data_IF_265530919483
#
_entry.id   IF_265530919483
#
_cell.length_a   1.000
_cell.length_b   1.000
_cell.length_c   1.000
_cell.angle_alpha   90.00
_cell.angle_beta   90.00
_cell.angle_gamma   90.00
#
_symmetry.space_group_name_H-M   'P 1'
#
loop_
_entity.id
_entity.type
_entity.pdbx_description
1 polymer ?
#
# COMPACT_ATOMS: atom_id res chain seq x y z
N UNK A 1 -18.36 -47.56 -21.46
CA UNK A 1 -17.05 -47.00 -20.66
C UNK A 1 -17.15 -45.44 -20.79
N UNK A 2 -17.74 -44.55 -20.25
CA UNK A 2 -18.34 -43.23 -19.92
C UNK A 2 -16.80 -42.50 -19.67
N UNK A 3 -16.70 -41.94 -20.45
CA UNK A 3 -15.18 -40.90 -20.05
C UNK A 3 -15.40 -40.27 -18.94
N UNK A 4 -14.34 -40.12 -18.11
CA UNK A 4 -14.42 -39.38 -17.21
C UNK A 4 -14.91 -37.95 -17.50
N UNK A 5 -15.86 -37.53 -16.15
CA UNK A 5 -16.42 -36.03 -16.32
C UNK A 5 -15.01 -35.22 -15.80
N UNK A 6 -15.00 -33.86 -16.65
CA UNK A 6 -14.07 -32.70 -15.83
C UNK A 6 -14.49 -32.56 -14.42
N UNK A 7 -13.48 -32.88 -13.87
CA UNK A 7 -13.37 -32.17 -12.60
C UNK A 7 -14.28 -30.67 -12.55
N UNK A 8 -15.30 -30.31 -12.23
CA UNK A 8 -16.06 -29.02 -11.89
C UNK A 8 -16.00 -28.72 -10.36
N UNK A 9 -14.31 -28.29 -10.16
CA UNK A 9 -14.10 -27.78 -8.72
C UNK A 9 -15.16 -26.49 -8.93
N UNK A 10 -16.38 -27.25 -8.65
CA UNK A 10 -18.01 -25.89 -8.41
C UNK A 10 -17.59 -25.67 -6.98
N UNK A 11 -16.38 -24.79 -6.41
CA UNK A 11 -15.92 -24.15 -5.24
C UNK A 11 -15.40 -22.68 -5.66
N UNK A 12 -16.45 -22.37 -4.61
CA UNK A 12 -16.60 -20.54 -4.25
C UNK A 12 -15.44 -20.01 -4.51
N UNK A 13 -15.37 -18.96 -5.75
CA UNK A 13 -14.37 -17.96 -5.82
C UNK A 13 -12.99 -18.73 -6.45
N UNK A 14 -12.74 -18.94 -7.52
CA UNK A 14 -11.99 -20.01 -8.07
C UNK A 14 -10.31 -19.03 -7.64
N UNK A 15 -9.71 -19.94 -6.76
CA UNK A 15 -8.04 -19.37 -5.98
C UNK A 15 -8.30 -18.64 -4.95
N UNK A 16 -9.97 -18.66 -4.25
CA UNK A 16 -9.24 -17.66 -3.29
C UNK A 16 -8.66 -18.59 -2.00
N UNK A 17 -9.22 -19.59 -1.62
CA UNK A 17 -8.94 -20.60 -0.65
C UNK A 17 -7.20 -20.89 -1.02
N UNK A 18 -6.69 -21.00 -2.40
CA UNK A 18 -5.18 -21.09 -2.61
C UNK A 18 -4.29 -20.26 -2.26
N UNK A 19 -4.94 -18.53 -2.58
CA UNK A 19 -4.45 -17.73 -2.17
C UNK A 19 -4.02 -17.33 -0.70
N UNK A 20 -5.76 -17.38 -0.27
CA UNK A 20 -6.02 -18.03 1.37
C UNK A 20 -4.85 -19.06 2.45
N UNK A 21 -4.43 -19.79 1.78
CA UNK A 21 -3.63 -20.79 2.22
C UNK A 21 -2.02 -20.61 2.34
N UNK A 22 -1.70 -19.80 1.05
CA UNK A 22 -0.63 -19.28 1.00
C UNK A 22 -0.39 -18.40 2.28
N UNK A 23 -1.25 -17.55 2.35
CA UNK A 23 -0.88 -16.24 3.12
C UNK A 23 -1.07 -16.56 5.00
N UNK A 24 -2.12 -17.69 4.80
CA UNK A 24 -2.42 -17.94 6.61
C UNK A 24 -1.04 -19.00 7.01
N UNK A 25 0.25 -18.24 7.22
CA UNK A 25 1.05 -18.95 7.80
C UNK A 25 2.26 -17.20 7.99
N UNK A 26 2.49 -17.45 9.74
CA UNK A 26 3.31 -16.36 9.89
C UNK A 26 4.59 -16.03 9.07
N UNK A 27 5.32 -16.96 8.97
CA UNK A 27 6.60 -16.68 8.18
C UNK A 27 6.61 -16.28 6.38
N UNK A 28 5.38 -16.54 6.05
CA UNK A 28 5.04 -16.12 4.65
C UNK A 28 4.60 -14.98 4.94
N UNK A 29 3.93 -14.60 5.70
CA UNK A 29 3.36 -13.31 5.91
C UNK A 29 4.07 -12.33 6.00
N UNK A 30 5.44 -12.45 6.93
CA UNK A 30 6.73 -11.97 7.25
C UNK A 30 7.38 -11.63 5.89
N UNK A 31 7.78 -12.41 4.98
CA UNK A 31 8.73 -12.52 3.58
C UNK A 31 7.80 -10.95 3.09
N UNK A 32 6.44 -11.75 3.19
CA UNK A 32 5.62 -10.81 1.62
C UNK A 32 5.75 -9.41 2.54
N UNK A 33 5.67 -9.14 3.89
CA UNK A 33 6.01 -8.23 4.42
C UNK A 33 6.96 -7.29 3.73
N UNK A 34 8.01 -7.96 4.28
CA UNK A 34 9.03 -7.27 4.12
C UNK A 34 9.35 -6.57 2.50
N UNK A 35 8.73 -7.63 1.69
CA UNK A 35 8.67 -7.03 -0.02
C UNK A 35 7.70 -5.74 -0.26
N UNK A 36 7.03 -5.19 0.66
CA UNK A 36 6.22 -4.44 0.46
C UNK A 36 6.45 -2.91 0.28
N UNK A 37 8.17 -3.18 0.54
CA UNK A 37 8.43 -1.53 -0.12
C UNK A 37 8.50 -1.77 -1.54
N UNK A 38 8.70 -2.57 -2.52
CA UNK A 38 9.09 -3.21 -3.42
C UNK A 38 10.65 -3.68 -3.98
N UNK A 39 10.91 -3.92 -2.96
CA UNK A 39 12.88 -3.95 -2.93
C UNK A 39 12.39 -5.62 -3.22
N UNK A 40 14.11 -5.92 -4.16
CA UNK A 40 13.92 -7.24 -4.36
C UNK A 40 14.94 -8.09 -3.26
N UNK A 41 15.23 -9.01 -2.27
CA UNK A 41 15.77 -9.04 -1.46
C UNK A 41 16.24 -10.65 -1.39
N UNK A 42 17.46 -10.91 -0.99
CA UNK A 42 17.88 -12.29 -1.41
C UNK A 42 17.38 -13.10 -0.11
N UNK A 43 16.80 -15.01 -0.36
CA UNK A 43 16.90 -15.62 0.41
C UNK A 43 16.90 -15.68 1.90
N UNK A 44 18.25 -14.85 2.21
CA UNK A 44 18.75 -15.77 3.62
C UNK A 44 18.35 -14.23 4.46
N UNK A 45 18.28 -13.24 3.85
CA UNK A 45 17.48 -11.83 4.59
C UNK A 45 15.87 -12.23 5.04
N UNK A 46 15.56 -12.48 4.10
CA UNK A 46 13.84 -13.10 4.22
C UNK A 46 13.98 -14.44 4.98
N UNK A 47 14.87 -14.91 5.65
CA UNK A 47 15.13 -16.30 6.21
C UNK A 47 15.26 -15.73 7.44
N UNK A 48 15.87 -14.77 8.16
CA UNK A 48 16.39 -13.73 9.05
C UNK A 48 15.22 -13.19 9.45
N UNK A 49 14.42 -12.50 8.84
CA UNK A 49 13.18 -12.02 8.82
C UNK A 49 11.98 -12.34 9.53
N UNK A 50 12.37 -13.81 8.53
CA UNK A 50 10.79 -15.26 8.94
C UNK A 50 11.21 -15.61 10.39
N UNK A 51 12.34 -15.48 10.63
CA UNK A 51 12.90 -16.23 12.22
C UNK A 51 12.77 -17.96 11.79
N UNK A 52 13.38 -18.41 10.32
CA UNK A 52 12.90 -19.54 10.19
C UNK A 52 14.47 -20.34 9.89
N UNK A 53 14.46 -21.37 9.46
CA UNK A 53 15.56 -22.43 9.47
C UNK A 53 15.63 -22.13 7.60
N UNK A 54 16.64 -22.39 6.96
CA UNK A 54 17.09 -22.12 5.94
C UNK A 54 16.83 -22.92 4.72
N UNK A 55 16.08 -24.00 5.56
CA UNK A 55 15.00 -25.30 5.01
C UNK A 55 13.98 -25.02 4.83
N UNK A 56 13.04 -24.45 6.03
CA UNK A 56 11.77 -24.13 5.90
C UNK A 56 11.61 -22.92 5.57
N UNK A 57 12.81 -21.57 5.22
CA UNK A 57 12.49 -20.72 4.21
C UNK A 57 12.71 -20.86 2.72
N UNK A 58 13.04 -21.45 2.14
CA UNK A 58 13.56 -21.78 1.09
C UNK A 58 12.46 -22.98 0.56
N UNK A 59 11.41 -23.60 0.99
CA UNK A 59 9.93 -24.35 1.18
C UNK A 59 9.47 -23.13 0.84
N UNK A 60 8.96 -22.24 1.94
CA UNK A 60 8.38 -20.95 1.80
C UNK A 60 8.15 -19.93 0.98
N UNK A 61 9.39 -19.65 0.31
CA UNK A 61 9.94 -19.01 -0.94
C UNK A 61 9.62 -20.02 -2.14
N UNK A 62 9.61 -20.96 -2.18
CA UNK A 62 8.96 -21.74 -3.67
C UNK A 62 7.18 -22.02 -3.35
N UNK A 63 6.93 -22.07 -2.43
CA UNK A 63 5.39 -22.01 -2.49
C UNK A 63 4.81 -20.95 -2.74
N UNK A 64 5.34 -19.77 -2.44
CA UNK A 64 4.71 -18.43 -2.37
C UNK A 64 5.04 -17.79 -4.31
N UNK A 65 6.82 -18.48 -4.68
CA UNK A 65 6.92 -18.26 -5.94
C UNK A 65 5.72 -18.90 -7.02
N UNK A 66 5.64 -20.52 -6.73
CA UNK A 66 4.77 -20.94 -7.49
C UNK A 66 3.68 -20.58 -7.31
N UNK A 67 3.27 -19.92 -6.46
CA UNK A 67 1.28 -19.04 -5.59
C UNK A 67 1.20 -18.17 -6.82
N UNK A 68 2.39 -17.07 -7.02
CA UNK A 68 2.06 -16.12 -8.48
C UNK A 68 2.57 -15.02 -6.96
N UNK A 69 2.77 -15.02 -5.67
CA UNK A 69 2.92 -13.86 -5.25
C UNK A 69 4.10 -13.04 -4.71
N UNK A 70 5.22 -14.30 -5.53
CA UNK A 70 6.77 -13.76 -5.82
C UNK A 70 7.22 -13.35 -7.12
N UNK A 71 7.73 -13.04 -7.81
CA UNK A 71 9.08 -13.18 -8.94
C UNK A 71 10.34 -13.20 -8.30
N UNK A 72 10.82 -13.80 -8.94
CA UNK A 72 12.50 -14.32 -8.55
C UNK A 72 13.06 -13.52 -9.54
N UNK A 73 14.24 -13.08 -9.55
CA UNK A 73 14.68 -12.56 -9.79
C UNK A 73 17.00 -13.29 -10.01
N UNK A 74 17.45 -13.67 -11.06
CA UNK A 74 18.83 -14.17 -10.24
C UNK A 74 19.52 -12.92 -10.84
N UNK A 75 20.54 -12.65 -9.69
CA UNK A 75 21.44 -11.59 -10.25
C UNK A 75 23.33 -12.68 -9.97
N UNK A 76 23.46 -13.48 -10.61
CA UNK A 76 24.24 -14.15 -10.33
C UNK A 76 24.24 -15.25 -9.70
N UNK A 77 25.04 -15.29 -9.09
CA UNK A 77 24.64 -16.78 -7.99
C UNK A 77 24.03 -16.53 -7.16
N UNK A 78 23.15 -15.42 -6.73
CA UNK A 78 22.40 -15.11 -5.71
C UNK A 78 20.90 -15.09 -6.52
N UNK A 79 19.64 -15.25 -5.70
CA UNK A 79 18.34 -15.49 -5.77
C UNK A 79 17.62 -14.46 -4.88
N UNK A 80 16.80 -13.75 -5.49
CA UNK A 80 16.37 -12.21 -5.06
C UNK A 80 14.61 -12.91 -5.63
N UNK A 81 14.41 -11.89 -4.01
CA UNK A 81 12.81 -12.33 -4.63
C UNK A 81 11.95 -10.70 -4.04
N UNK A 82 10.83 -10.64 -4.86
CA UNK A 82 10.00 -9.61 -4.75
C UNK A 82 8.96 -9.99 -4.89
N UNK A 83 8.03 -8.91 -4.77
CA UNK A 83 6.21 -8.48 -4.61
C UNK A 83 6.27 -9.27 -6.42
N UNK A 84 5.23 -10.25 -6.93
CA UNK A 84 5.30 -10.66 -8.06
C UNK A 84 4.39 -9.20 -9.05
N UNK A 85 3.68 -8.43 -8.58
CA UNK A 85 2.82 -7.85 -9.24
C UNK A 85 2.40 -6.24 -8.24
N UNK A 86 2.25 -5.75 -8.79
CA UNK A 86 1.41 -4.06 -8.02
C UNK A 86 0.20 -4.72 -7.74
N UNK A 87 -0.72 -5.42 -8.30
CA UNK A 87 -1.80 -6.28 -7.82
C UNK A 87 -1.40 -7.23 -6.54
N UNK A 88 -0.34 -7.62 -6.51
CA UNK A 88 -0.49 -8.72 -5.28
C UNK A 88 0.03 -7.54 -4.43
N UNK A 89 0.34 -6.99 -4.39
CA UNK A 89 0.86 -5.47 -2.59
C UNK A 89 -0.08 -5.46 -2.78
N UNK A 90 -0.87 -4.86 -3.30
CA UNK A 90 -2.06 -4.02 -3.25
C UNK A 90 -3.27 -4.95 -2.09
N UNK A 91 -3.23 -6.08 -2.88
CA UNK A 91 -4.31 -7.19 -2.18
C UNK A 91 -3.83 -7.85 -0.92
N UNK A 92 -2.35 -7.47 -0.66
CA UNK A 92 -1.87 -7.60 0.32
C UNK A 92 -2.43 -6.71 1.55
N UNK A 93 -1.84 -5.49 0.99
CA UNK A 93 -2.16 -4.25 1.88
C UNK A 93 -3.70 -4.21 2.29
N UNK A 94 -4.63 -4.60 1.11
CA UNK A 94 -5.88 -4.63 1.62
C UNK A 94 -6.44 -5.23 2.95
N UNK A 95 -5.77 -6.93 2.68
CA UNK A 95 -5.95 -8.06 3.83
C UNK A 95 -5.15 -6.94 5.25
N UNK A 96 -4.55 -6.70 5.26
CA UNK A 96 -4.01 -5.76 6.38
C UNK A 96 -4.72 -5.08 6.77
N UNK A 97 -5.14 -4.07 5.93
CA UNK A 97 -6.36 -2.96 6.38
C UNK A 97 -7.97 -3.88 7.10
N UNK A 98 -7.87 -4.80 6.51
CA UNK A 98 -9.05 -5.52 6.82
C UNK A 98 -8.95 -6.30 8.17
N UNK A 99 -7.56 -6.95 8.34
CA UNK A 99 -7.55 -7.42 9.77
C UNK A 99 -7.05 -6.25 11.28
N UNK A 100 -7.15 -5.28 10.00
CA UNK A 100 -6.61 -4.33 11.35
C UNK A 100 -8.06 -3.93 12.00
N UNK A 101 -9.21 -3.58 10.69
CA UNK A 101 -10.91 -3.08 10.94
C UNK A 101 -11.15 -4.08 11.48
N UNK A 102 -11.00 -5.06 11.29
CA UNK A 102 -11.41 -6.29 12.14
C UNK A 102 -10.59 -6.67 13.74
N UNK A 103 -9.82 -6.35 13.36
CA UNK A 103 -9.24 -6.24 15.04
C UNK A 103 -9.79 -5.79 16.00
N UNK A 104 -10.55 -4.58 15.53
CA UNK A 104 -11.17 -3.84 16.67
C UNK A 104 -12.13 -4.45 17.80
N UNK A 105 -11.85 -5.56 17.73
CA UNK A 105 -12.51 -7.05 18.29
C UNK A 105 -11.79 -7.60 19.22
N UNK A 106 -10.76 -7.88 19.14
CA UNK A 106 -9.27 -8.07 19.84
C UNK A 106 -8.16 -7.11 20.54
N UNK A 107 -7.47 -7.73 21.72
CA UNK A 107 -6.49 -6.31 21.81
C UNK A 107 -5.23 -6.63 20.88
N UNK A 108 -5.02 -5.54 20.81
CA UNK A 108 -3.76 -4.99 19.59
C UNK A 108 -2.73 -5.50 20.23
N UNK A 109 -1.95 -6.20 19.12
CA UNK A 109 -0.20 -6.82 18.61
C UNK A 109 -0.06 -5.09 18.46
N UNK A 110 1.12 -5.16 19.04
CA UNK A 110 2.07 -3.77 18.93
C UNK A 110 2.23 -3.55 17.40
N UNK A 111 2.27 -2.12 16.76
CA UNK A 111 3.00 -1.76 15.45
C UNK A 111 4.00 -2.89 15.02
N UNK A 112 4.10 -3.49 13.55
CA UNK A 112 5.22 -4.31 13.25
C UNK A 112 6.36 -3.09 13.09
N UNK A 113 7.32 -3.83 13.76
CA UNK A 113 8.49 -3.65 14.16
C UNK A 113 9.54 -3.29 13.30
N UNK A 114 9.08 -4.47 12.01
CA UNK A 114 9.70 -4.77 10.58
C UNK A 114 9.55 -3.80 9.37
N UNK A 115 8.90 -2.99 10.04
CA UNK A 115 8.56 -1.61 9.00
C UNK A 115 10.07 -0.47 8.80
N UNK A 116 10.28 -0.37 7.67
CA UNK A 116 11.56 0.57 7.58
C UNK A 116 10.78 1.80 8.21
N UNK A 117 11.55 2.68 8.50
CA UNK A 117 10.86 3.81 9.06
C UNK A 117 10.58 4.79 7.79
N UNK A 118 11.37 5.20 6.86
CA UNK A 118 11.11 5.91 6.05
C UNK A 118 9.99 5.44 4.80
N UNK A 119 9.23 4.20 4.84
CA UNK A 119 8.25 3.75 4.51
C UNK A 119 6.45 4.08 5.19
N UNK A 120 6.99 4.19 6.36
CA UNK A 120 6.24 5.05 7.32
C UNK A 120 6.05 6.02 7.28
N UNK A 121 6.80 6.81 7.27
CA UNK A 121 6.52 8.23 7.03
C UNK A 121 6.17 8.91 5.76
N UNK A 122 6.49 8.54 4.58
CA UNK A 122 5.95 8.28 3.35
C UNK A 122 6.23 7.25 2.21
N UNK A 123 4.98 7.03 1.59
CA UNK A 123 5.22 5.58 0.82
C UNK A 123 3.92 6.28 -0.76
N UNK A 124 3.69 5.27 -1.38
CA UNK A 124 3.08 4.93 -2.48
C UNK A 124 1.74 3.65 -1.87
N UNK A 125 1.07 4.06 -1.90
CA UNK A 125 -0.33 3.09 -1.56
C UNK A 125 -1.16 3.00 -2.77
N UNK A 126 -0.53 2.00 -3.61
CA UNK A 126 -1.12 2.42 -5.28
C UNK A 126 -0.36 3.68 -5.97
N UNK A 127 -1.26 4.23 -5.89
CA UNK A 127 -1.37 5.60 -7.51
C UNK A 127 -1.38 7.00 -6.30
N UNK A 128 -1.82 6.75 -4.55
CA UNK A 128 -1.56 8.32 -4.27
C UNK A 128 -0.77 7.88 -3.10
N UNK A 129 -0.44 8.77 -2.13
CA UNK A 129 0.37 9.09 -1.37
C UNK A 129 -0.11 8.29 0.07
N UNK A 130 0.48 7.76 0.92
CA UNK A 130 0.30 7.03 2.24
C UNK A 130 1.31 7.15 2.50
N UNK A 131 1.38 6.85 4.23
CA UNK A 131 1.98 7.36 5.77
C UNK A 131 1.41 8.16 6.36
N UNK A 132 2.32 8.50 7.57
CA UNK A 132 2.01 9.29 8.59
C UNK A 132 2.16 11.17 7.79
N UNK A 133 2.84 11.32 7.25
CA UNK A 133 2.64 12.79 6.14
C UNK A 133 1.19 12.45 5.12
N UNK A 134 1.10 11.78 4.59
CA UNK A 134 -0.24 11.88 3.80
C UNK A 134 -1.44 11.80 5.17
N UNK A 135 -1.70 10.73 6.23
CA UNK A 135 -2.56 10.83 6.88
C UNK A 135 -2.61 12.33 7.52
N UNK A 136 -1.77 13.08 8.53
CA UNK A 136 -1.58 14.08 8.16
C UNK A 136 -2.12 15.21 7.81
N UNK A 137 -1.55 15.19 6.28
CA UNK A 137 -1.89 16.25 5.43
C UNK A 137 -3.70 15.89 5.39
N UNK A 138 -4.24 14.99 5.05
CA UNK A 138 -5.46 14.16 4.76
C UNK A 138 -6.50 15.16 6.25
N UNK A 139 -5.88 14.71 7.52
CA UNK A 139 -6.64 15.33 8.88
C UNK A 139 -6.75 17.18 8.43
N UNK A 140 -5.33 17.11 8.00
CA UNK A 140 -5.47 19.05 7.92
C UNK A 140 -6.66 19.55 7.47
N UNK A 141 -6.45 18.83 5.59
CA UNK A 141 -7.78 19.31 4.88
C UNK A 141 -8.63 19.13 5.29
N UNK A 142 -9.52 18.34 6.41
CA UNK A 142 -10.48 17.58 6.58
C UNK A 142 -11.08 18.92 7.64
N UNK A 143 -9.94 19.56 8.64
CA UNK A 143 -10.04 20.25 9.66
C UNK A 143 -10.06 21.50 9.55
N UNK A 144 -9.49 22.22 8.52
CA UNK A 144 -9.67 23.44 7.80
C UNK A 144 -10.96 23.78 6.55
N UNK A 145 -11.91 22.47 6.82
CA UNK A 145 -13.10 22.54 5.87
C UNK A 145 -12.22 22.51 4.17
N UNK A 146 -11.52 21.84 3.93
CA UNK A 146 -11.25 21.68 2.46
C UNK A 146 -11.60 20.90 1.79
N UNK A 147 -11.66 19.50 2.53
CA UNK A 147 -12.40 18.80 1.79
C UNK A 147 -13.99 18.19 3.55
N UNK A 148 -14.80 17.93 2.91
CA UNK A 148 -15.70 17.25 3.77
C UNK A 148 -15.82 15.67 3.57
N UNK A 149 -16.50 15.13 4.73
CA UNK A 149 -16.69 13.76 4.80
C UNK A 149 -18.10 13.70 4.89
N UNK A 150 -18.75 13.09 3.60
CA UNK A 150 -20.10 12.40 4.16
C UNK A 150 -20.67 11.23 3.92
N UNK A 151 -20.56 10.21 5.24
CA UNK A 151 -19.91 8.56 5.27
C UNK A 151 -18.89 8.60 4.38
N UNK A 152 -19.03 7.83 3.33
CA UNK A 152 -17.62 6.78 2.82
C UNK A 152 -17.10 8.28 1.83
N UNK A 153 -18.09 9.11 1.68
CA UNK A 153 -17.61 10.51 0.53
C UNK A 153 -16.92 11.52 0.60
N UNK A 154 -16.33 11.95 0.45
CA UNK A 154 -14.98 12.64 0.53
C UNK A 154 -15.64 13.72 -0.98
N UNK A 155 -15.91 14.87 -0.67
CA UNK A 155 -15.76 15.82 -1.21
C UNK A 155 -15.17 17.03 -0.89
N UNK A 156 -14.81 18.25 -2.30
CA UNK A 156 -14.02 19.73 -1.71
C UNK A 156 -14.87 20.62 -1.60
N UNK A 157 -15.11 21.42 -0.94
CA UNK A 157 -15.43 22.29 -0.75
C UNK A 157 -15.25 23.60 -1.29
N UNK A 158 -15.91 24.31 -1.76
CA UNK A 158 -15.60 25.60 -2.82
C UNK A 158 -14.43 26.18 -2.06
N UNK A 159 -14.03 26.68 -0.58
CA UNK A 159 -12.89 27.46 -0.23
C UNK A 159 -12.05 26.48 -0.54
N UNK A 160 -11.92 24.62 -0.34
CA UNK A 160 -11.45 23.45 -0.43
C UNK A 160 -10.32 23.33 -2.09
N UNK A 161 -11.64 23.82 -3.08
CA UNK A 161 -11.06 23.99 -4.56
C UNK A 161 -10.47 24.99 -5.13
N UNK A 162 -10.61 25.97 -3.93
CA UNK A 162 -9.51 27.46 -4.68
C UNK A 162 -7.54 26.52 -3.62
N UNK A 163 -7.78 26.11 -3.04
CA UNK A 163 -6.78 25.78 -2.18
C UNK A 163 -6.53 24.38 -2.77
N UNK A 164 -7.04 23.39 -3.06
CA UNK A 164 -6.36 22.19 -4.09
C UNK A 164 -6.05 22.63 -5.71
N UNK A 165 -6.31 23.77 -6.15
CA UNK A 165 -6.38 24.05 -7.21
C UNK A 165 -4.77 25.13 -7.15
N UNK A 166 -4.22 25.85 -5.95
CA UNK A 166 -3.14 26.55 -5.85
C UNK A 166 -2.09 25.13 -5.35
N UNK A 167 -2.28 23.92 -5.09
CA UNK A 167 -1.63 22.43 -5.26
C UNK A 167 -1.45 22.30 -6.55
N UNK A 168 -1.94 22.75 -7.70
CA UNK A 168 -1.61 22.18 -8.92
C UNK A 168 -3.02 21.06 -9.66
N UNK A 169 -3.82 21.00 -8.44
CA UNK A 169 -5.58 19.95 -9.16
C UNK A 169 -6.36 20.72 -9.82
N UNK A 170 -6.77 20.18 -10.74
CA UNK A 170 -8.26 20.42 -11.21
C UNK A 170 -9.00 19.68 -11.21
N UNK A 171 -9.69 20.48 -9.89
CA UNK A 171 -11.03 19.30 -9.38
C UNK A 171 -11.94 18.88 -10.41
N UNK A 172 -12.06 20.02 -11.04
CA UNK A 172 -13.12 19.76 -12.32
C UNK A 172 -12.26 18.24 -13.37
N UNK A 173 -11.52 18.11 -13.90
CA UNK A 173 -11.12 17.39 -14.57
C UNK A 173 -10.86 16.07 -13.53
N UNK A 174 -10.49 15.51 -12.25
CA UNK A 174 -10.91 15.34 -11.75
C UNK A 174 -11.93 14.16 -10.69
N UNK A 175 -12.79 15.35 -10.98
CA UNK A 175 -14.28 14.90 -11.03
C UNK A 175 -15.20 14.19 -11.71
N UNK A 176 -14.82 14.56 -13.62
CA UNK A 176 -14.94 13.45 -14.32
C UNK A 176 -14.27 12.04 -14.76
N UNK A 177 -13.82 11.71 -14.00
CA UNK A 177 -12.79 10.16 -14.40
C UNK A 177 -13.92 9.58 -14.24
N UNK A 178 -13.33 8.51 -14.88
CA UNK A 178 -14.48 6.71 -14.54
C UNK A 178 -14.03 5.96 -13.22
N UNK A 179 -13.90 6.79 -12.33
CA UNK A 179 -13.72 6.55 -10.82
C UNK A 179 -14.19 7.39 -9.47
N UNK A 180 -13.83 7.16 -8.65
CA UNK A 180 -14.40 7.98 -6.94
C UNK A 180 -13.28 9.31 -7.10
N UNK A 181 -13.82 9.96 -6.90
CA UNK A 181 -12.97 11.62 -6.50
C UNK A 181 -12.29 11.39 -5.67
N UNK A 182 -12.40 11.38 -4.45
CA UNK A 182 -11.74 10.73 -3.32
C UNK A 182 -12.48 9.63 -2.53
N UNK A 183 -11.46 9.09 -1.78
CA UNK A 183 -11.62 8.02 -0.65
C UNK A 183 -10.97 8.08 0.36
N UNK A 184 -11.53 7.28 1.57
CA UNK A 184 -10.65 7.57 2.70
C UNK A 184 -10.15 6.16 2.15
N UNK A 185 -8.59 5.68 2.61
CA UNK A 185 -7.94 4.61 2.22
C UNK A 185 -7.17 4.92 4.07
N UNK A 186 -7.69 3.48 4.41
CA UNK A 186 -6.80 2.80 5.59
C UNK A 186 -5.32 2.86 5.78
N UNK A 187 -4.65 3.74 6.18
CA UNK A 187 -2.84 3.33 6.34
C UNK A 187 -3.22 2.34 7.55
N UNK A 188 -2.50 1.49 6.98
CA UNK A 188 -2.03 -0.24 7.46
C UNK A 188 -1.16 0.43 8.69
N UNK A 189 0.24 1.89 8.66
CA UNK A 189 1.20 2.06 9.74
C UNK A 189 0.48 2.50 10.51
N UNK A 190 -0.30 3.65 10.15
CA UNK A 190 -0.31 5.16 11.14
C UNK A 190 -2.13 4.33 12.13
N UNK A 191 -2.56 3.26 11.08
CA UNK A 191 -4.29 3.03 11.62
C UNK A 191 -5.38 4.33 11.51
N UNK A 192 -5.18 5.11 10.15
CA UNK A 192 -5.88 5.93 10.20
C UNK A 192 -6.13 6.03 8.82
N UNK A 193 -6.87 7.11 8.37
CA UNK A 193 -7.29 7.05 7.08
C UNK A 193 -6.53 8.44 6.36
N UNK A 194 -6.13 7.72 5.04
CA UNK A 194 -5.20 8.80 3.66
C UNK A 194 -6.28 9.31 2.89
N UNK A 195 -5.79 9.81 2.00
CA UNK A 195 -6.17 10.56 0.75
C UNK A 195 -6.11 9.49 -0.19
N UNK A 196 -7.66 8.52 -0.78
CA UNK A 196 -6.97 8.11 -2.07
C UNK A 196 -8.09 8.63 -3.01
N UNK A 197 -8.58 7.73 -4.18
CA UNK A 197 -9.38 8.26 -5.42
C UNK A 197 -8.34 9.04 -6.76
N UNK A 198 -9.53 9.82 -7.13
CA UNK A 198 -8.56 10.45 -8.35
C UNK A 198 -7.99 11.62 -8.01
N UNK A 199 -8.37 12.18 -6.58
CA UNK A 199 -7.73 13.52 -5.74
C UNK A 199 -6.45 12.90 -4.94
N UNK A 200 -6.29 12.18 -4.60
CA UNK A 200 -5.27 11.55 -3.99
C UNK A 200 -4.45 11.07 -5.14
N UNK A 201 -4.65 10.99 -6.49
CA UNK A 201 -4.00 10.49 -7.14
C UNK A 201 -2.83 12.05 -8.58
N UNK A 202 -4.24 12.83 -8.41
CA UNK A 202 -3.77 14.16 -8.60
C UNK A 202 -2.85 14.69 -7.83
N UNK A 203 -2.77 14.53 -6.31
CA UNK A 203 -1.81 15.14 -5.55
C UNK A 203 -0.61 14.68 -5.60
N UNK A 204 -0.51 13.43 -5.73
CA UNK A 204 0.57 12.30 -5.55
C UNK A 204 1.45 13.08 -7.00
N UNK A 205 1.11 13.23 -8.57
CA UNK A 205 1.07 13.60 -9.53
C UNK A 205 1.58 15.28 -9.44
N UNK A 206 1.09 15.78 -8.51
CA UNK A 206 1.41 16.94 -8.86
C UNK A 206 1.87 17.50 -7.74
N UNK A 207 2.68 16.62 -6.73
CA UNK A 207 3.71 16.80 -5.64
C UNK A 207 5.22 16.61 -5.91
N UNK A 208 4.97 15.55 -7.23
CA UNK A 208 6.28 15.07 -8.23
C UNK A 208 6.39 15.62 -9.30
N UNK A 209 5.62 16.37 -9.44
CA UNK A 209 5.71 17.52 -10.64
C UNK A 209 6.44 18.84 -10.47
N UNK A 210 5.82 19.00 -9.17
CA UNK A 210 6.95 21.07 -8.67
C UNK A 210 7.91 19.89 -7.86
N UNK A 211 8.41 18.70 -7.45
CA UNK A 211 9.55 18.39 -6.99
C UNK A 211 9.83 18.21 -5.38
N UNK A 212 8.50 18.21 -5.06
CA UNK A 212 7.80 18.31 -3.53
C UNK A 212 8.34 16.60 -3.01
N UNK A 213 8.24 15.60 -3.84
CA UNK A 213 8.62 14.32 -3.78
C UNK A 213 9.10 13.79 -4.31
N UNK A 214 10.10 12.74 -4.69
CA UNK A 214 11.21 12.42 -5.81
C UNK A 214 10.48 10.75 -5.24
N UNK A 215 10.54 10.11 -6.27
CA UNK A 215 10.93 8.43 -5.69
C UNK A 215 12.16 7.92 -5.21
N UNK A 216 12.26 7.18 -3.93
CA UNK A 216 13.53 6.47 -3.51
C UNK A 216 14.14 5.55 -4.06
N UNK A 217 15.23 4.89 -3.77
CA UNK A 217 15.30 4.10 -4.43
C UNK A 217 14.87 2.53 -4.09
N UNK A 218 14.27 2.57 -3.26
CA UNK A 218 13.16 1.83 -2.89
C UNK A 218 11.73 2.32 -3.65
N UNK A 219 11.44 1.64 -4.93
CA UNK A 219 10.02 1.92 -5.65
C UNK A 219 8.97 2.37 -5.33
N UNK A 220 8.15 1.90 -3.60
CA UNK A 220 7.20 2.34 -3.10
C UNK A 220 7.25 3.46 -2.10
N UNK A 221 8.95 3.53 -1.86
CA UNK A 221 9.37 4.92 -0.54
C UNK A 221 9.16 5.91 -1.58
N UNK A 222 8.90 7.13 -0.64
CA UNK A 222 8.34 8.36 -1.22
C UNK A 222 9.62 9.30 -0.69
N UNK A 223 10.80 9.86 -1.00
CA UNK A 223 11.55 11.11 -0.65
C UNK A 223 11.16 11.98 -0.37
N UNK A 224 10.88 13.07 0.72
CA UNK A 224 10.81 14.39 0.77
C UNK A 224 11.58 15.50 0.40
N UNK A 225 11.11 16.13 -0.14
CA UNK A 225 12.70 17.13 -1.05
C UNK A 225 12.51 18.29 0.41
N UNK A 226 14.04 18.76 0.48
CA UNK A 226 13.85 19.99 1.55
C UNK A 226 12.57 21.03 0.84
N UNK A 227 12.70 21.65 -0.16
CA UNK A 227 11.58 21.90 -0.78
C UNK A 227 9.92 21.52 -0.30
N UNK A 228 9.97 20.16 -0.43
CA UNK A 228 8.46 19.36 0.11
C UNK A 228 7.96 19.58 1.33
N UNK A 229 9.57 19.70 2.00
CA UNK A 229 9.24 19.58 3.61
C UNK A 229 8.48 20.90 3.80
N UNK A 230 9.08 22.57 3.28
CA UNK A 230 8.72 23.84 3.82
C UNK A 230 7.11 23.56 3.40
N UNK A 231 6.86 23.13 2.34
CA UNK A 231 5.51 23.60 1.48
C UNK A 231 4.53 22.36 2.35
N UNK A 232 4.98 21.35 3.02
CA UNK A 232 4.19 20.45 3.87
C UNK A 232 4.14 21.16 4.85
N UNK A 233 4.93 21.74 5.09
CA UNK A 233 5.23 22.10 6.55
C UNK A 233 4.06 23.77 6.34
N UNK A 234 4.05 24.29 5.43
CA UNK A 234 3.15 25.74 5.40
C UNK A 234 1.80 24.79 5.40
N UNK A 235 1.51 23.83 4.39
CA UNK A 235 -0.14 22.84 5.14
C UNK A 235 -0.64 22.78 6.24
N UNK A 236 0.51 21.96 6.89
CA UNK A 236 0.51 21.43 8.39
C UNK A 236 0.30 22.59 8.81
N UNK A 237 0.82 23.53 8.63
CA UNK A 237 0.91 24.93 10.14
C UNK A 237 -0.23 26.22 9.59
N UNK A 238 -0.97 26.29 8.59
CA UNK A 238 -1.79 27.53 8.27
C UNK A 238 -3.33 27.25 8.90
#
# INVERSE_FOLDING_TARGET
MPAPLPDHDEGHFPGLSRIGALLADPGRAAMLWALMDGSARPAGELTLIAGLSPSAASGHLARLSEGGLLALEVRGRHRYYRIATPDVAASIEALANLAQASASQRATPRPARTVPLEMRYARTCYDHMAGELAVRVFEKMLGDGWLVQDGDAIEATECGAGRLARLGVDIGRERGKRRRFACTCLDWSERRAHLGGALGAALLASWSEQGWIERAEKPRVLRITPAGHRQFDAILTA
#
